data_IF_548240816548
#
_entry.id   IF_548240816548
#
_cell.length_a   1.000
_cell.length_b   1.000
_cell.length_c   1.000
_cell.angle_alpha   90.00
_cell.angle_beta   90.00
_cell.angle_gamma   90.00
#
_symmetry.space_group_name_H-M   'P 1'
#
loop_
_entity.id
_entity.type
_entity.pdbx_description
1 polymer ?
#
# COMPACT_ATOMS: atom_id res chain seq x y z
N UNK A 1 -1.55 25.36 -3.79
CA UNK A 1 -0.23 25.65 -4.94
C UNK A 1 1.41 25.65 -4.37
N UNK A 2 1.26 24.74 -3.11
CA UNK A 2 2.34 25.07 -1.95
C UNK A 2 2.67 23.57 -1.86
N UNK A 3 2.15 22.55 -2.42
CA UNK A 3 2.79 20.92 -2.25
C UNK A 3 3.87 20.34 -3.51
N UNK A 4 4.29 21.46 -4.22
CA UNK A 4 4.82 20.65 -5.62
C UNK A 4 6.66 20.86 -4.81
N UNK A 5 7.02 21.82 -3.76
CA UNK A 5 8.52 22.00 -3.61
C UNK A 5 9.22 21.11 -3.10
N UNK A 6 8.84 20.51 -2.38
CA UNK A 6 9.58 19.82 -0.78
C UNK A 6 9.62 18.20 -1.10
N UNK A 7 9.63 17.53 -2.19
CA UNK A 7 9.71 16.58 -2.71
C UNK A 7 10.97 16.02 -3.58
N UNK A 8 11.54 16.74 -4.25
CA UNK A 8 12.93 16.98 -4.71
C UNK A 8 13.98 17.11 -4.07
N UNK A 9 13.99 17.78 -2.67
CA UNK A 9 14.81 18.14 -1.66
C UNK A 9 15.10 16.34 -1.26
N UNK A 10 14.26 15.55 -1.13
CA UNK A 10 14.30 14.54 -0.14
C UNK A 10 14.70 12.92 -0.98
N UNK A 11 15.25 13.20 -1.97
CA UNK A 11 15.90 12.71 -2.71
C UNK A 11 17.47 13.18 -2.43
N UNK A 12 17.72 14.43 -2.52
CA UNK A 12 19.28 14.93 -2.13
C UNK A 12 19.38 14.93 -0.57
N UNK A 13 18.63 14.64 0.05
CA UNK A 13 19.14 14.05 1.66
C UNK A 13 19.68 13.45 2.13
N UNK A 14 19.41 11.98 1.48
CA UNK A 14 19.99 10.37 1.73
C UNK A 14 21.22 10.83 1.36
N UNK A 15 21.88 11.29 2.56
CA UNK A 15 23.20 11.72 2.75
C UNK A 15 24.15 10.62 2.35
N UNK A 16 25.11 11.16 1.58
CA UNK A 16 26.36 9.87 0.85
C UNK A 16 26.99 9.10 2.02
N UNK A 17 26.43 8.18 2.58
CA UNK A 17 26.96 7.46 4.09
C UNK A 17 26.91 6.26 3.65
N UNK A 18 27.01 5.29 2.10
CA UNK A 18 26.75 4.20 1.99
C UNK A 18 28.53 4.13 1.41
N UNK A 19 29.37 3.72 3.01
CA UNK A 19 30.94 3.15 2.73
C UNK A 19 30.36 2.12 1.43
N UNK A 20 30.89 2.32 0.14
CA UNK A 20 31.26 1.38 -0.81
C UNK A 20 32.16 0.24 0.28
N UNK A 21 31.35 -0.43 0.42
CA UNK A 21 31.99 -1.85 1.30
C UNK A 21 33.12 -2.10 0.55
N UNK A 22 34.88 -1.85 0.54
CA UNK A 22 35.84 -1.95 -0.40
C UNK A 22 35.44 -2.73 -1.27
N UNK A 23 35.10 -2.94 -2.59
CA UNK A 23 35.36 -3.46 -3.52
C UNK A 23 36.82 -3.68 -3.58
N UNK A 24 37.16 -4.83 -2.93
CA UNK A 24 38.47 -5.40 -2.74
C UNK A 24 39.05 -5.30 -3.99
N UNK A 25 39.98 -4.03 -4.23
CA UNK A 25 41.13 -4.24 -5.41
C UNK A 25 41.73 -5.80 -5.22
N UNK A 26 41.72 -6.40 -6.54
CA UNK A 26 42.82 -7.57 -6.60
C UNK A 26 44.02 -7.16 -5.84
N UNK A 27 44.22 -7.71 -4.71
CA UNK A 27 45.99 -7.10 -4.02
C UNK A 27 46.53 -8.16 -5.72
N UNK A 28 47.08 -6.75 -5.60
CA UNK A 28 48.25 -7.46 -6.54
C UNK A 28 49.68 -7.69 -5.59
N UNK A 29 49.55 -8.74 -4.94
CA UNK A 29 50.73 -9.41 -4.50
C UNK A 29 52.00 -9.22 -4.86
N UNK A 30 52.26 -7.91 -4.71
CA UNK A 30 53.95 -7.47 -4.70
C UNK A 30 54.03 -7.78 -3.86
N UNK A 31 54.99 -8.82 -3.36
CA UNK A 31 55.82 -9.31 -2.26
C UNK A 31 56.79 -7.94 -1.39
N UNK A 32 55.94 -7.25 -0.59
CA UNK A 32 57.10 -6.98 0.48
C UNK A 32 56.58 -7.42 1.88
N UNK A 33 58.15 -7.37 2.04
CA UNK A 33 58.15 -8.83 3.66
C UNK A 33 57.89 -7.86 5.08
N UNK A 34 56.57 -7.92 5.52
CA UNK A 34 56.19 -7.74 6.99
C UNK A 34 56.43 -9.38 7.52
N UNK A 35 57.00 -9.53 8.64
CA UNK A 35 56.79 -10.67 9.32
C UNK A 35 55.39 -10.94 9.90
N UNK A 36 54.14 -11.94 8.97
CA UNK A 36 53.21 -11.81 9.25
C UNK A 36 52.81 -13.21 10.66
N UNK A 37 51.96 -13.48 11.41
CA UNK A 37 51.98 -14.43 12.50
C UNK A 37 51.75 -15.70 11.17
N UNK A 38 51.98 -17.02 12.20
CA UNK A 38 52.28 -18.09 11.31
C UNK A 38 50.49 -19.19 11.06
N UNK A 39 49.52 -17.59 11.84
CA UNK A 39 48.15 -18.04 11.89
C UNK A 39 47.25 -17.37 10.81
N UNK A 40 48.18 -16.38 10.45
CA UNK A 40 47.51 -15.34 9.69
C UNK A 40 47.64 -15.16 8.33
N UNK A 41 49.10 -16.31 7.81
CA UNK A 41 49.40 -16.59 6.81
C UNK A 41 48.70 -17.87 6.06
N UNK A 42 48.19 -18.49 7.37
CA UNK A 42 47.45 -19.97 7.00
C UNK A 42 46.27 -19.70 6.32
N UNK A 43 45.20 -18.74 7.28
CA UNK A 43 44.05 -18.55 6.74
C UNK A 43 44.12 -17.35 5.32
N UNK A 44 44.93 -16.99 5.00
CA UNK A 44 45.40 -15.91 3.76
C UNK A 44 45.95 -17.13 2.71
N UNK A 45 46.56 -18.01 2.96
CA UNK A 45 46.57 -18.87 2.12
C UNK A 45 45.79 -19.97 1.89
N UNK A 46 45.23 -20.42 2.41
CA UNK A 46 43.38 -21.19 2.31
C UNK A 46 42.80 -20.03 1.80
N UNK A 47 42.74 -18.60 1.43
CA UNK A 47 41.74 -17.69 0.71
C UNK A 47 41.83 -17.49 -0.41
N UNK A 48 43.29 -17.47 -1.02
CA UNK A 48 44.07 -17.72 -1.95
C UNK A 48 44.17 -18.85 -2.85
N UNK A 49 44.21 -19.92 -1.97
CA UNK A 49 43.69 -21.10 -2.86
C UNK A 49 42.58 -21.19 -3.55
N UNK A 50 41.48 -20.14 -3.21
CA UNK A 50 40.03 -20.46 -3.59
C UNK A 50 39.87 -19.69 -4.93
N UNK A 51 40.99 -18.56 -5.00
CA UNK A 51 40.14 -17.35 -6.11
C UNK A 51 40.98 -18.02 -7.08
N UNK A 52 40.94 -17.31 -8.72
CA UNK A 52 41.64 -17.87 -9.79
C UNK A 52 42.12 -16.89 -9.73
N UNK A 53 43.75 -17.00 -9.73
CA UNK A 53 44.77 -16.23 -9.96
C UNK A 53 44.66 -15.03 -11.05
N UNK A 54 44.74 -13.57 -11.12
CA UNK A 54 44.31 -12.90 -12.12
C UNK A 54 45.77 -12.85 -13.33
N UNK A 55 45.00 -12.73 -14.32
CA UNK A 55 45.79 -13.32 -15.31
C UNK A 55 46.26 -11.74 -15.89
N UNK A 56 47.07 -11.10 -15.47
CA UNK A 56 47.47 -9.44 -16.10
C UNK A 56 48.60 -9.67 -16.76
N UNK A 57 48.71 -9.08 -18.11
CA UNK A 57 49.72 -8.90 -18.94
C UNK A 57 51.24 -8.37 -18.61
N UNK A 58 52.09 -8.60 -19.16
CA UNK A 58 53.57 -8.36 -18.67
C UNK A 58 53.46 -6.52 -18.84
N UNK A 59 52.96 -5.97 -19.51
CA UNK A 59 53.01 -4.51 -19.62
C UNK A 59 52.33 -3.96 -18.55
N UNK A 60 51.05 -3.88 -18.31
CA UNK A 60 50.41 -3.89 -16.88
C UNK A 60 51.34 -4.29 -15.68
N UNK A 61 51.75 -5.18 -15.40
CA UNK A 61 52.31 -5.00 -14.24
C UNK A 61 53.43 -4.55 -13.96
N UNK A 62 54.05 -4.02 -15.01
CA UNK A 62 54.74 -2.76 -15.06
C UNK A 62 54.79 -1.48 -14.64
N UNK A 63 53.74 -1.43 -15.56
CA UNK A 63 52.75 0.26 -15.20
C UNK A 63 52.01 0.51 -14.27
N UNK A 64 51.37 -0.77 -13.38
CA UNK A 64 50.32 -0.78 -12.01
C UNK A 64 50.86 -0.44 -11.44
N UNK A 65 52.16 -0.98 -10.64
CA UNK A 65 52.81 -0.57 -9.46
C UNK A 65 52.84 0.50 -9.20
N UNK A 66 53.19 1.62 -9.73
CA UNK A 66 52.90 3.28 -8.91
C UNK A 66 51.92 3.10 -8.77
N UNK A 67 50.89 3.33 -9.70
CA UNK A 67 49.42 3.54 -9.87
C UNK A 67 48.60 3.03 -8.42
N UNK A 68 49.21 1.35 -8.23
CA UNK A 68 48.52 1.08 -6.89
C UNK A 68 49.25 1.71 -5.52
N UNK A 69 50.47 1.83 -6.19
CA UNK A 69 50.60 2.75 -4.60
C UNK A 69 50.04 3.82 -4.47
N UNK A 70 49.81 4.57 -5.36
CA UNK A 70 48.47 5.94 -5.37
C UNK A 70 47.00 5.52 -4.72
N UNK A 71 46.97 4.63 -5.40
CA UNK A 71 45.58 3.93 -4.48
C UNK A 71 45.80 3.80 -3.49
N UNK A 72 46.71 3.29 -3.09
CA UNK A 72 46.85 2.79 -1.91
C UNK A 72 46.77 3.84 -0.66
N UNK A 73 47.35 5.08 -1.29
CA UNK A 73 47.26 6.09 -0.23
C UNK A 73 46.44 7.17 -1.01
N UNK A 74 45.32 6.83 -1.53
CA UNK A 74 44.46 7.75 -1.76
C UNK A 74 44.72 9.00 -2.86
N UNK A 75 45.80 8.71 -3.17
CA UNK A 75 46.81 9.92 -4.37
C UNK A 75 45.46 10.62 -5.77
N UNK A 76 44.23 10.11 -5.44
CA UNK A 76 42.87 10.00 -6.86
C UNK A 76 43.74 10.59 -8.20
N UNK A 77 44.30 11.99 -7.86
CA UNK A 77 44.89 12.80 -9.14
C UNK A 77 45.52 11.78 -9.84
N UNK A 78 46.75 11.45 -9.00
CA UNK A 78 47.96 10.76 -9.56
C UNK A 78 47.62 9.75 -10.40
N UNK A 79 46.36 8.94 -9.79
CA UNK A 79 46.10 7.83 -10.40
C UNK A 79 45.47 8.10 -11.49
N UNK A 80 44.31 9.11 -11.51
CA UNK A 80 43.70 9.44 -12.88
C UNK A 80 44.76 10.06 -13.87
N UNK A 81 45.50 10.87 -13.35
CA UNK A 81 46.91 11.05 -14.42
C UNK A 81 47.67 9.85 -14.92
N UNK A 82 47.44 8.51 -14.40
CA UNK A 82 48.21 7.41 -15.22
C UNK A 82 47.59 6.64 -15.35
N UNK A 83 46.21 6.97 -16.03
CA UNK A 83 45.06 5.41 -16.15
C UNK A 83 45.06 5.73 -17.78
N UNK A 84 45.21 6.86 -18.81
CA UNK A 84 45.28 6.56 -19.97
C UNK A 84 46.75 6.03 -20.49
N UNK A 85 47.74 5.86 -19.69
CA UNK A 85 48.97 5.26 -20.11
C UNK A 85 48.62 3.19 -20.15
N UNK A 86 48.07 2.99 -18.99
CA UNK A 86 47.30 1.71 -18.97
C UNK A 86 46.51 1.15 -19.77
N UNK A 87 45.81 2.27 -20.65
CA UNK A 87 44.51 2.11 -21.58
C UNK A 87 45.43 2.04 -22.75
N UNK A 88 46.60 2.74 -23.27
CA UNK A 88 46.90 2.52 -24.79
C UNK A 88 48.20 0.76 -23.86
N UNK A 89 47.90 0.13 -23.35
CA UNK A 89 48.65 -1.14 -22.98
C UNK A 89 48.06 -2.11 -24.68
N UNK A 90 49.35 -2.79 -25.34
CA UNK A 90 48.26 -3.14 -26.58
C UNK A 90 47.67 -4.54 -26.34
N UNK A 91 46.90 -5.16 -26.92
CA UNK A 91 46.12 -6.16 -26.53
C UNK A 91 46.12 -6.84 -24.50
N UNK A 92 45.19 -5.72 -23.88
CA UNK A 92 44.83 -6.02 -22.23
C UNK A 92 44.46 -6.88 -22.31
N UNK A 93 44.56 -7.63 -21.19
CA UNK A 93 43.97 -8.98 -20.57
C UNK A 93 42.29 -8.18 -20.28
N UNK A 94 41.33 -9.04 -19.50
CA UNK A 94 40.71 -8.96 -19.33
C UNK A 94 40.58 -8.30 -17.51
N UNK A 95 41.35 -9.18 -17.14
CA UNK A 95 41.98 -8.53 -15.87
C UNK A 95 42.25 -7.08 -16.13
N UNK A 96 43.55 -7.18 -17.25
CA UNK A 96 43.79 -5.41 -16.99
C UNK A 96 42.93 -4.56 -17.18
N UNK A 97 41.66 -4.53 -17.48
CA UNK A 97 40.61 -3.77 -18.14
C UNK A 97 39.51 -3.45 -16.50
N UNK A 98 39.38 -5.06 -16.11
CA UNK A 98 38.47 -5.03 -15.10
C UNK A 98 39.40 -3.96 -14.05
N UNK A 99 40.91 -4.00 -13.67
CA UNK A 99 41.55 -3.00 -12.95
C UNK A 99 41.65 -1.88 -13.06
N UNK A 100 41.92 -1.83 -14.37
CA UNK A 100 41.82 0.02 -15.11
C UNK A 100 40.59 0.72 -14.43
N UNK A 101 39.63 -0.01 -14.75
CA UNK A 101 38.04 0.22 -14.40
C UNK A 101 37.85 0.69 -13.53
N UNK A 102 38.01 -0.45 -12.39
CA UNK A 102 38.10 -0.50 -10.92
C UNK A 102 38.92 1.07 -10.35
N UNK A 103 40.14 1.08 -10.85
CA UNK A 103 41.15 1.94 -10.32
C UNK A 103 40.07 3.38 -10.74
N UNK A 104 39.52 3.55 -11.72
CA UNK A 104 38.23 5.10 -12.63
C UNK A 104 37.45 4.97 -11.43
N UNK A 105 37.04 4.11 -11.60
CA UNK A 105 35.50 4.18 -10.60
C UNK A 105 35.74 4.79 -9.05
N UNK A 106 37.55 4.01 -8.21
CA UNK A 106 37.87 4.54 -7.16
C UNK A 106 37.97 6.32 -7.33
N UNK A 107 39.22 6.28 -8.11
CA UNK A 107 39.63 7.90 -8.11
C UNK A 107 38.69 8.92 -8.84
N UNK A 108 37.76 8.34 -9.28
CA UNK A 108 36.46 9.79 -9.50
C UNK A 108 35.83 9.66 -8.89
N UNK A 109 35.24 9.21 -7.93
CA UNK A 109 34.51 9.10 -6.38
C UNK A 109 35.32 9.41 -5.47
N UNK A 110 36.96 9.24 -5.23
CA UNK A 110 37.54 9.76 -4.29
C UNK A 110 37.97 11.51 -4.14
N UNK A 111 38.25 12.23 -6.01
CA UNK A 111 38.64 12.94 -6.64
C UNK A 111 36.83 14.05 -6.01
N UNK A 112 35.94 13.55 -5.78
CA UNK A 112 34.65 14.12 -5.67
C UNK A 112 33.84 14.72 -7.14
N UNK A 113 34.64 13.88 -8.68
CA UNK A 113 33.44 14.52 -10.19
C UNK A 113 32.37 13.76 -10.34
N UNK A 114 31.40 14.01 -9.82
CA UNK A 114 30.31 12.95 -9.73
C UNK A 114 29.84 12.79 -11.20
N UNK A 115 30.34 14.00 -12.24
CA UNK A 115 29.90 13.40 -13.69
C UNK A 115 30.64 12.43 -14.36
N UNK A 116 31.49 12.36 -14.08
CA UNK A 116 33.09 11.09 -14.63
C UNK A 116 33.20 9.68 -13.43
N UNK A 117 32.11 10.31 -12.45
CA UNK A 117 32.30 9.16 -11.63
C UNK A 117 31.11 8.13 -12.23
N UNK A 118 29.62 8.66 -12.25
CA UNK A 118 28.28 8.18 -13.05
C UNK A 118 29.03 7.91 -14.39
N UNK A 119 29.36 7.99 -15.39
CA UNK A 119 30.45 7.83 -16.58
C UNK A 119 31.19 6.74 -16.45
N UNK A 120 31.94 6.84 -14.85
CA UNK A 120 32.89 5.31 -14.91
C UNK A 120 31.91 3.77 -14.12
N UNK A 121 30.51 4.38 -13.87
CA UNK A 121 29.79 3.12 -13.16
C UNK A 121 29.16 2.67 -15.07
N UNK A 122 29.02 3.95 -15.40
CA UNK A 122 27.82 2.99 -16.85
C UNK A 122 29.05 2.11 -17.32
N UNK A 123 29.79 2.65 -18.02
CA UNK A 123 31.06 1.99 -18.26
C UNK A 123 31.23 0.57 -17.71
N UNK A 124 31.62 0.72 -16.22
CA UNK A 124 31.87 -0.66 -15.27
C UNK A 124 30.70 -1.54 -15.71
N UNK A 125 29.76 -1.57 -15.73
CA UNK A 125 28.07 -1.91 -15.62
C UNK A 125 28.07 -2.19 -17.29
N UNK A 126 27.74 -2.12 -18.27
CA UNK A 126 28.32 -2.24 -19.75
C UNK A 126 28.79 -3.28 -19.84
N UNK A 127 30.81 -2.76 -19.82
CA UNK A 127 31.65 -4.34 -19.26
C UNK A 127 31.22 -5.07 -19.18
N UNK A 128 30.13 -5.55 -18.12
CA UNK A 128 30.22 -6.73 -17.38
C UNK A 128 31.00 -7.01 -16.05
N UNK A 129 31.48 -5.68 -15.55
CA UNK A 129 32.83 -6.05 -14.96
C UNK A 129 32.06 -5.68 -13.65
N UNK A 130 30.95 -5.44 -12.83
CA UNK A 130 30.37 -5.53 -11.83
C UNK A 130 29.70 -6.90 -11.62
N UNK A 131 30.57 -6.94 -9.96
CA UNK A 131 30.00 -8.78 -9.93
C UNK A 131 28.11 -8.63 -8.69
N UNK A 132 27.69 -9.51 -9.10
CA UNK A 132 25.85 -9.50 -8.90
C UNK A 132 25.38 -9.03 -7.99
N UNK A 133 25.87 -8.67 -6.89
CA UNK A 133 25.64 -8.26 -5.26
C UNK A 133 26.31 -6.65 -5.51
N UNK A 134 27.10 -6.16 -6.77
CA UNK A 134 27.17 -4.52 -6.54
C UNK A 134 26.15 -3.81 -7.50
N UNK A 135 25.57 -4.47 -8.63
CA UNK A 135 24.78 -4.21 -9.75
C UNK A 135 23.34 -3.41 -9.28
N UNK A 136 23.13 -3.61 -8.02
CA UNK A 136 21.77 -2.84 -7.74
C UNK A 136 22.31 -1.76 -6.94
N UNK A 137 23.58 -1.60 -6.01
CA UNK A 137 24.00 -0.57 -5.35
C UNK A 137 24.61 0.92 -6.91
N UNK A 138 25.23 0.28 -7.48
CA UNK A 138 25.53 0.98 -9.10
C UNK A 138 24.41 1.48 -9.40
N UNK A 139 23.34 1.19 -9.90
CA UNK A 139 21.98 1.17 -10.51
C UNK A 139 21.75 2.25 -9.34
N UNK A 140 21.63 2.43 -8.01
CA UNK A 140 20.92 3.49 -7.16
C UNK A 140 21.70 4.51 -7.42
N UNK A 141 23.11 5.12 -7.46
CA UNK A 141 24.05 5.54 -7.41
C UNK A 141 23.36 5.97 -8.72
N UNK A 142 23.42 5.81 -9.82
CA UNK A 142 23.62 6.35 -11.29
C UNK A 142 22.08 7.66 -10.97
N UNK A 143 20.69 6.51 -10.44
CA UNK A 143 19.46 7.06 -10.26
C UNK A 143 19.56 8.20 -10.07
N UNK A 144 20.77 8.58 -8.23
CA UNK A 144 20.83 9.31 -7.62
C UNK A 144 21.05 11.11 -8.31
N UNK A 145 22.23 10.24 -9.12
CA UNK A 145 22.99 11.07 -10.13
C UNK A 145 22.22 11.71 -11.24
N UNK A 146 21.23 11.20 -12.06
CA UNK A 146 20.47 11.60 -12.85
C UNK A 146 19.25 12.06 -12.00
N UNK A 147 18.78 11.60 -11.30
CA UNK A 147 17.71 12.57 -10.16
C UNK A 147 18.38 14.08 -9.66
N UNK A 148 19.73 14.24 -9.51
CA UNK A 148 20.00 15.43 -9.39
C UNK A 148 20.20 16.62 -10.47
N UNK A 149 20.37 16.00 -11.64
CA UNK A 149 20.26 16.21 -13.01
C UNK A 149 19.17 16.45 -13.57
N UNK A 150 18.16 16.20 -13.04
CA UNK A 150 16.69 16.40 -13.24
C UNK A 150 16.19 15.49 -14.57
N UNK A 151 17.10 14.56 -14.98
CA UNK A 151 16.60 13.73 -16.14
C UNK A 151 15.36 12.43 -15.63
N UNK A 152 14.93 12.63 -15.49
CA UNK A 152 13.49 11.77 -15.11
C UNK A 152 13.42 10.60 -16.17
N UNK A 153 13.88 10.51 -17.26
CA UNK A 153 14.06 9.04 -18.15
C UNK A 153 15.20 8.05 -16.96
N UNK A 154 16.39 8.39 -17.25
CA UNK A 154 17.69 8.10 -16.69
C UNK A 154 17.46 7.54 -15.39
N UNK A 155 17.12 8.69 -14.53
CA UNK A 155 16.42 8.03 -12.97
C UNK A 155 15.74 6.98 -12.60
N UNK A 156 14.69 6.92 -13.67
CA UNK A 156 13.45 5.68 -13.63
C UNK A 156 14.28 4.49 -14.17
N UNK A 157 14.61 4.28 -15.25
CA UNK A 157 15.30 3.63 -15.54
C UNK A 157 16.38 2.60 -14.64
N UNK A 158 17.42 3.85 -14.17
CA UNK A 158 18.38 3.22 -13.41
C UNK A 158 17.51 2.81 -11.60
N UNK A 159 16.47 3.02 -11.10
CA UNK A 159 15.65 2.75 -10.16
C UNK A 159 15.01 2.02 -10.39
N UNK A 160 14.73 1.43 -11.84
CA UNK A 160 14.46 -0.02 -11.77
C UNK A 160 15.28 -0.86 -11.62
N UNK A 161 16.21 -0.78 -12.53
CA UNK A 161 17.49 -1.92 -12.61
C UNK A 161 17.84 -2.13 -10.89
N UNK A 162 18.08 -1.05 -10.22
CA UNK A 162 18.17 -0.92 -8.91
C UNK A 162 17.59 -1.97 -7.87
N UNK A 163 16.16 -2.17 -8.48
CA UNK A 163 15.25 -2.71 -7.51
C UNK A 163 15.38 -4.23 -8.31
N UNK A 164 15.42 -4.23 -9.39
CA UNK A 164 15.50 -5.99 -10.30
C UNK A 164 16.70 -6.28 -9.33
N UNK A 165 17.66 -5.79 -9.34
CA UNK A 165 19.23 -6.05 -8.89
C UNK A 165 19.19 -6.32 -7.15
N UNK A 166 18.23 -5.62 -6.35
CA UNK A 166 18.24 -5.80 -5.08
C UNK A 166 17.08 -6.95 -4.30
N UNK A 167 17.41 -8.20 -4.03
CA UNK A 167 16.79 -8.90 -3.49
C UNK A 167 15.84 -8.37 -2.21
N UNK A 168 16.45 -7.35 -1.30
CA UNK A 168 15.95 -7.14 -0.12
C UNK A 168 15.43 -5.63 -0.25
N UNK A 169 14.20 -5.38 -1.44
CA UNK A 169 13.97 -4.21 -1.53
C UNK A 169 13.21 -3.41 -0.47
N UNK A 170 13.54 -1.99 0.13
CA UNK A 170 12.64 -2.08 1.29
C UNK A 170 11.66 -1.61 0.32
N UNK A 171 10.25 -1.30 1.59
CA UNK A 171 8.82 -0.52 0.96
C UNK A 171 8.98 0.45 0.44
N UNK A 172 9.61 1.43 1.27
CA UNK A 172 9.91 2.54 0.54
C UNK A 172 10.69 3.29 -0.59
N UNK A 173 10.92 2.06 -1.06
CA UNK A 173 12.09 2.20 -2.22
C UNK A 173 11.32 1.85 -2.97
N UNK A 174 10.34 0.74 -2.96
CA UNK A 174 8.85 0.42 -3.67
C UNK A 174 7.91 1.57 -3.83
N UNK A 175 8.11 2.57 -3.19
CA UNK A 175 7.37 3.69 -2.77
C UNK A 175 7.88 4.88 -3.59
N UNK A 176 8.88 5.17 -4.06
CA UNK A 176 9.87 5.53 -4.60
C UNK A 176 9.81 5.37 -6.45
N UNK A 177 9.67 3.92 -6.49
CA UNK A 177 9.77 3.62 -7.71
C UNK A 177 8.26 3.85 -8.31
N UNK A 178 7.53 3.27 -7.76
CA UNK A 178 5.63 3.65 -8.11
C UNK A 178 5.86 4.96 -8.15
N UNK A 179 6.49 5.66 -7.35
CA UNK A 179 5.95 7.08 -8.09
C UNK A 179 6.60 7.52 -9.11
N UNK A 180 7.93 7.10 -9.66
CA UNK A 180 8.40 7.58 -10.67
C UNK A 180 7.93 6.80 -11.98
N UNK A 181 7.31 5.71 -11.64
CA UNK A 181 6.28 5.23 -12.84
C UNK A 181 5.22 6.09 -12.98
N UNK A 182 4.48 6.44 -12.02
CA UNK A 182 3.41 7.36 -11.94
C UNK A 182 3.46 8.97 -13.12
N UNK A 183 4.72 9.09 -12.58
CA UNK A 183 5.38 10.44 -13.47
C UNK A 183 5.75 10.03 -14.28
N UNK A 184 6.00 8.86 -15.01
CA UNK A 184 6.22 8.34 -16.33
C UNK A 184 5.48 7.91 -17.09
N UNK A 185 3.88 7.61 -16.70
CA UNK A 185 2.74 7.09 -17.12
C UNK A 185 2.70 5.63 -17.16
N UNK A 186 3.49 5.28 -16.58
CA UNK A 186 3.50 3.85 -16.43
C UNK A 186 2.66 3.29 -15.35
N UNK A 187 1.23 3.94 -15.67
CA UNK A 187 0.34 3.46 -14.45
C UNK A 187 0.46 1.72 -13.75
N UNK A 188 0.11 1.32 -15.08
CA UNK A 188 0.15 -0.39 -14.30
C UNK A 188 1.52 -1.07 -13.52
N UNK A 189 2.70 -0.74 -13.91
CA UNK A 189 3.40 -1.07 -13.31
C UNK A 189 3.39 -0.22 -11.65
N UNK A 190 2.81 0.54 -11.55
CA UNK A 190 3.18 1.77 -10.66
C UNK A 190 2.07 0.99 -9.84
N UNK A 191 0.96 0.52 -10.16
CA UNK A 191 0.07 -0.21 -9.48
C UNK A 191 0.61 -1.43 -8.49
N UNK A 192 1.19 -2.76 -9.34
CA UNK A 192 2.19 -3.63 -9.36
C UNK A 192 3.22 -3.36 -8.02
N UNK A 193 3.74 -2.06 -8.17
CA UNK A 193 4.98 -1.75 -7.21
C UNK A 193 4.48 -1.45 -6.22
N UNK A 194 3.42 -0.63 -5.74
CA UNK A 194 2.76 0.06 -4.43
C UNK A 194 1.87 -1.17 -4.05
N UNK A 195 1.64 -2.16 -4.66
CA UNK A 195 0.99 -3.43 -4.14
C UNK A 195 2.01 -4.08 -3.56
N UNK A 196 3.36 -4.56 -4.10
CA UNK A 196 4.29 -5.12 -3.61
C UNK A 196 4.61 -4.54 -1.83
N UNK A 197 5.03 -3.12 -2.18
CA UNK A 197 4.98 -2.47 -0.73
C UNK A 197 4.07 -2.40 0.13
N UNK A 198 2.56 -2.49 0.16
CA UNK A 198 1.30 -2.76 0.63
C UNK A 198 1.95 -4.11 1.56
N UNK A 199 1.98 -5.48 0.37
CA UNK A 199 2.04 -7.02 0.66
C UNK A 199 2.94 -6.82 1.45
N UNK A 200 4.45 -6.92 1.28
CA UNK A 200 5.38 -6.67 1.92
C UNK A 200 5.17 -6.52 3.42
N UNK A 201 4.63 -4.82 3.67
CA UNK A 201 4.75 -4.49 5.24
C UNK A 201 3.33 -5.69 6.09
N UNK A 202 2.45 -5.85 4.78
CA UNK A 202 1.46 -7.02 5.53
C UNK A 202 1.62 -8.49 5.98
N UNK A 203 2.78 -8.83 5.27
CA UNK A 203 3.09 -9.86 5.30
C UNK A 203 4.33 -10.20 6.65
N UNK A 204 4.63 -8.59 7.42
CA UNK A 204 5.24 -8.74 8.45
C UNK A 204 4.00 -8.31 10.11
N UNK A 205 2.99 -8.00 9.73
CA UNK A 205 2.20 -8.20 10.56
C UNK A 205 2.10 -6.49 10.42
N UNK A 206 2.53 -5.75 10.10
CA UNK A 206 2.57 -3.98 10.23
C UNK A 206 1.51 -3.53 9.02
N UNK A 207 1.32 -2.55 9.44
CA UNK A 207 0.09 -1.46 8.63
C UNK A 207 0.78 -0.98 7.83
N UNK A 208 0.55 -0.86 6.47
CA UNK A 208 1.00 -0.30 5.10
C UNK A 208 0.96 1.04 5.01
N UNK A 209 1.69 1.91 4.92
CA UNK A 209 1.20 3.94 5.22
C UNK A 209 -0.31 3.87 3.95
N UNK A 210 -0.47 4.93 4.52
CA UNK A 210 -1.80 5.36 3.95
C UNK A 210 -1.63 5.56 2.06
N UNK A 211 -0.48 6.58 1.92
CA UNK A 211 -0.24 6.94 1.14
C UNK A 211 -0.18 6.27 -0.10
N UNK A 212 0.68 4.75 0.13
CA UNK A 212 0.49 3.95 -0.95
C UNK A 212 -0.83 3.68 -1.27
N UNK A 213 -1.71 3.13 -0.41
CA UNK A 213 -3.29 2.96 -1.25
C UNK A 213 -3.73 4.06 -1.65
N UNK A 214 -3.25 5.53 -1.47
CA UNK A 214 -3.68 6.68 -2.18
C UNK A 214 -3.06 6.80 -3.77
N UNK A 215 -1.56 6.48 -3.83
CA UNK A 215 -1.13 5.89 -4.86
C UNK A 215 -1.57 5.25 -6.11
N UNK A 216 -2.09 4.28 -5.43
CA UNK A 216 -2.70 3.46 -6.16
C UNK A 216 -3.97 3.22 -6.31
N UNK A 217 -4.88 4.23 -5.86
CA UNK A 217 -6.36 4.42 -6.22
C UNK A 217 -6.41 5.46 -7.39
N UNK A 218 -5.05 6.17 -7.67
CA UNK A 218 -5.00 6.86 -8.64
C UNK A 218 -4.28 6.23 -9.99
N UNK A 219 -3.67 5.10 -9.63
CA UNK A 219 -3.23 4.63 -11.07
C UNK A 219 -4.63 3.64 -11.41
N UNK A 220 -5.47 3.38 -10.84
CA UNK A 220 -6.73 2.56 -11.11
C UNK A 220 -7.52 4.06 -11.96
N UNK A 221 -7.92 4.90 -11.71
CA UNK A 221 -7.98 5.88 -11.90
C UNK A 221 -7.74 5.84 -13.35
N UNK A 222 -6.59 6.19 -13.69
CA UNK A 222 -5.87 6.42 -14.93
C UNK A 222 -6.37 5.38 -15.88
N UNK A 223 -6.08 3.98 -15.48
CA UNK A 223 -6.42 2.74 -15.94
C UNK A 223 -7.87 2.53 -16.08
N UNK A 224 -8.54 2.88 -16.18
CA UNK A 224 -10.41 2.98 -15.83
C UNK A 224 -10.38 1.65 -15.15
N UNK A 225 -9.74 1.05 -13.87
CA UNK A 225 -9.90 0.08 -13.55
C UNK A 225 -10.53 -0.34 -12.13
N UNK A 226 -11.96 0.21 -12.45
CA UNK A 226 -12.73 0.18 -11.37
C UNK A 226 -13.22 -0.98 -10.22
N UNK A 227 -12.85 -2.06 -10.81
CA UNK A 227 -12.41 -3.32 -9.71
C UNK A 227 -11.75 -3.11 -8.90
N UNK A 228 -10.51 -3.30 -9.35
CA UNK A 228 -9.01 -2.99 -8.87
C UNK A 228 -9.08 -1.66 -7.77
N UNK A 229 -9.80 -0.33 -8.27
CA UNK A 229 -9.88 0.16 -7.66
C UNK A 229 -11.13 0.31 -6.00
N UNK A 230 -12.13 -0.42 -6.37
CA UNK A 230 -13.03 -0.60 -5.24
C UNK A 230 -12.27 -1.77 -4.29
N UNK A 231 -11.56 -2.71 -4.74
CA UNK A 231 -10.66 -3.82 -4.00
C UNK A 231 -9.61 -2.87 -3.37
N UNK A 232 -9.10 -1.71 -3.61
CA UNK A 232 -7.83 -0.97 -3.10
C UNK A 232 -8.59 -0.03 -2.27
N UNK A 233 -9.83 0.49 -2.43
CA UNK A 233 -10.28 1.63 -1.38
C UNK A 233 -10.87 0.80 -0.48
N UNK A 234 -11.33 -0.57 -0.69
CA UNK A 234 -12.02 -1.40 0.80
C UNK A 234 -11.08 -1.23 1.88
N UNK A 235 -9.86 -1.91 1.00
CA UNK A 235 -8.25 -2.00 2.11
C UNK A 235 -8.21 -0.99 2.65
N UNK A 236 -8.35 0.18 2.11
CA UNK A 236 -7.75 1.47 2.46
C UNK A 236 -8.86 2.27 3.44
N UNK A 237 -9.98 1.73 3.49
CA UNK A 237 -11.03 1.81 4.89
C UNK A 237 -11.27 0.79 6.16
N UNK A 238 -10.44 -0.38 5.72
CA UNK A 238 -10.18 -1.22 6.19
C UNK A 238 -9.06 -0.98 7.34
N UNK A 239 -7.87 -0.42 7.16
CA UNK A 239 -6.72 0.46 7.61
C UNK A 239 -6.82 1.41 8.17
N UNK A 240 -7.78 2.24 7.46
CA UNK A 240 -7.41 4.42 7.38
C UNK A 240 -9.33 4.56 7.22
N UNK A 241 -10.20 4.36 8.05
CA UNK A 241 -11.53 4.62 7.75
C UNK A 241 -11.18 6.22 8.00
N UNK A 242 -12.29 6.51 6.73
CA UNK A 242 -12.50 7.89 6.66
C UNK A 242 -13.18 8.14 5.80
N UNK A 243 -14.23 9.11 5.84
CA UNK A 243 -15.84 9.92 4.91
C UNK A 243 -15.51 9.86 3.51
N UNK A 244 -14.42 10.38 3.12
CA UNK A 244 -14.03 10.76 1.80
C UNK A 244 -13.59 9.26 1.16
N UNK A 245 -12.55 7.99 1.32
CA UNK A 245 -12.56 6.86 1.47
C UNK A 245 -14.17 6.07 1.19
N UNK A 246 -14.95 6.20 2.15
CA UNK A 246 -16.65 5.40 2.80
C UNK A 246 -16.86 6.18 1.69
N UNK A 247 -17.21 7.16 0.91
CA UNK A 247 -17.78 8.12 -0.58
C UNK A 247 -17.58 7.40 -1.56
N UNK A 248 -16.33 7.10 -1.76
CA UNK A 248 -15.80 6.77 -3.08
C UNK A 248 -16.26 5.17 -2.96
N UNK A 249 -15.97 4.36 -2.39
CA UNK A 249 -16.49 3.13 -2.16
C UNK A 249 -17.79 2.96 -2.22
N UNK A 250 -18.88 3.49 -2.15
CA UNK A 250 -19.93 4.18 -2.04
C UNK A 250 -20.47 3.90 -3.44
N UNK A 251 -19.85 5.24 -4.08
CA UNK A 251 -20.20 5.49 -5.28
C UNK A 251 -19.71 4.70 -6.20
N UNK A 252 -19.11 3.70 -6.13
CA UNK A 252 -18.14 2.30 -7.14
C UNK A 252 -19.56 1.64 -6.76
N UNK A 253 -20.07 0.91 -5.96
CA UNK A 253 -20.67 0.27 -5.74
C UNK A 253 -22.40 0.45 -6.24
N UNK A 254 -22.57 2.05 -6.00
CA UNK A 254 -23.72 2.53 -7.14
C UNK A 254 -23.70 2.50 -8.39
N UNK A 255 -22.30 2.42 -8.82
CA UNK A 255 -22.36 2.91 -10.47
C UNK A 255 -21.97 1.12 -10.93
N UNK A 256 -21.74 0.25 -9.87
CA UNK A 256 -21.22 -1.23 -10.51
C UNK A 256 -22.87 -2.15 -10.30
N UNK A 257 -23.22 -1.73 -9.59
CA UNK A 257 -25.08 -2.54 -9.20
C UNK A 257 -26.31 -2.13 -9.67
N UNK A 258 -26.05 -1.06 -9.87
CA UNK A 258 -27.17 -0.05 -10.77
C UNK A 258 -28.32 0.17 -9.40
N UNK A 259 -28.15 0.74 -8.52
CA UNK A 259 -28.28 0.88 -7.08
C UNK A 259 -29.02 -0.26 -7.04
N UNK A 260 -28.56 -1.41 -7.04
CA UNK A 260 -29.39 -2.37 -5.98
C UNK A 260 -29.92 -2.02 -4.92
N UNK A 261 -31.12 -2.10 -4.56
CA UNK A 261 -31.12 -1.16 -2.74
C UNK A 261 -30.84 -1.71 -1.91
N UNK A 262 -30.17 -3.43 -2.05
CA UNK A 262 -29.75 -4.13 -0.88
C UNK A 262 -28.26 -3.54 -0.48
N UNK A 263 -27.02 -3.75 -1.62
CA UNK A 263 -26.31 -3.58 -1.45
C UNK A 263 -25.87 -2.01 -1.30
N UNK A 264 -26.79 -1.47 -2.03
CA UNK A 264 -26.73 0.26 -1.33
C UNK A 264 -26.61 0.54 0.35
N UNK A 265 -28.11 0.20 0.45
CA UNK A 265 -28.70 0.10 2.13
C UNK A 265 -27.26 -0.31 2.95
N UNK A 266 -26.76 -1.64 2.49
CA UNK A 266 -25.56 -2.08 3.35
C UNK A 266 -24.29 -1.18 3.06
N UNK A 267 -23.54 -0.52 2.40
CA UNK A 267 -22.59 -0.11 2.18
C UNK A 267 -22.69 1.17 2.68
N UNK A 268 -23.71 1.95 2.66
CA UNK A 268 -24.35 3.10 3.46
C UNK A 268 -24.35 2.71 5.22
N UNK A 269 -25.02 1.64 5.49
CA UNK A 269 -24.61 1.41 7.06
C UNK A 269 -23.32 0.94 7.97
N UNK A 270 -22.31 0.57 6.85
CA UNK A 270 -21.42 0.28 6.95
C UNK A 270 -20.49 1.41 7.30
N UNK A 271 -20.67 2.39 6.55
CA UNK A 271 -19.90 3.82 6.28
C UNK A 271 -20.41 4.62 7.27
N UNK A 272 -21.82 5.04 7.77
CA UNK A 272 -22.63 5.88 8.70
C UNK A 272 -22.45 5.29 9.51
N UNK A 273 -22.13 3.91 10.26
CA UNK A 273 -22.09 3.52 11.38
C UNK A 273 -20.94 3.08 12.67
N UNK A 274 -19.51 3.76 11.13
CA UNK A 274 -18.42 3.85 11.37
C UNK A 274 -18.02 5.14 12.45
N UNK A 275 -17.71 5.03 13.67
CA UNK A 275 -17.45 6.18 14.12
C UNK A 275 -16.28 7.17 13.53
N UNK A 276 -15.26 6.71 12.99
CA UNK A 276 -14.66 7.56 11.94
C UNK A 276 -14.29 7.49 10.76
N UNK A 277 -15.69 7.01 10.25
CA UNK A 277 -16.75 6.87 8.74
C UNK A 277 -17.38 7.79 8.63
N UNK A 278 -18.47 8.02 7.78
CA UNK A 278 -19.46 8.79 7.19
C UNK A 278 -19.45 8.76 5.48
N UNK A 279 -20.09 10.01 5.44
CA UNK A 279 -20.02 10.20 3.83
C UNK A 279 -19.53 11.72 3.96
N UNK A 280 -19.35 12.38 2.47
CA UNK A 280 -18.56 13.34 2.28
C UNK A 280 -19.29 14.32 1.44
N UNK A 281 -20.25 14.10 1.25
CA UNK A 281 -21.12 14.69 0.33
C UNK A 281 -22.88 14.75 1.09
N UNK A 282 -23.38 15.95 0.95
CA UNK A 282 -25.08 16.06 1.13
C UNK A 282 -25.70 15.04 0.23
N UNK A 283 -25.19 14.68 -1.14
CA UNK A 283 -26.45 14.04 -2.31
C UNK A 283 -26.48 12.10 -1.57
N UNK A 284 -24.98 12.01 -0.43
CA UNK A 284 -24.90 10.94 -0.82
C UNK A 284 -25.41 10.05 0.94
N UNK A 285 -25.75 11.36 1.68
CA UNK A 285 -26.63 11.32 2.76
C UNK A 285 -28.18 11.46 2.09
N UNK A 286 -28.24 12.13 1.74
CA UNK A 286 -29.72 12.08 0.81
C UNK A 286 -30.16 10.69 0.27
N UNK A 287 -28.84 9.90 -0.74
CA UNK A 287 -29.46 9.18 -1.15
C UNK A 287 -29.83 7.65 -0.38
N UNK A 288 -28.34 7.79 1.04
CA UNK A 288 -29.07 6.97 2.33
C UNK A 288 -30.33 6.98 2.80
N UNK A 289 -30.55 8.42 3.10
CA UNK A 289 -31.89 8.90 3.43
C UNK A 289 -33.45 8.17 3.18
N UNK A 290 -33.10 8.47 1.77
CA UNK A 290 -34.27 7.90 0.54
C UNK A 290 -34.19 6.56 0.42
N UNK A 291 -32.80 5.88 0.32
CA UNK A 291 -32.85 3.95 0.03
C UNK A 291 -33.51 3.50 1.54
N UNK A 292 -32.99 4.29 2.92
CA UNK A 292 -33.56 3.36 4.17
C UNK A 292 -35.43 3.56 4.23
N UNK A 293 -35.74 5.05 3.97
CA UNK A 293 -37.21 5.10 3.81
C UNK A 293 -37.88 4.01 2.63
N UNK A 294 -37.09 4.28 1.56
CA UNK A 294 -38.03 3.02 0.37
C UNK A 294 -37.62 1.57 1.29
N UNK A 295 -36.85 0.96 1.47
CA UNK A 295 -36.52 -0.10 2.30
C UNK A 295 -37.37 -0.39 3.46
N UNK A 296 -38.00 0.79 4.19
CA UNK A 296 -39.05 0.79 5.27
C UNK A 296 -38.69 0.71 6.33
N UNK A 297 -37.28 1.39 6.37
CA UNK A 297 -36.08 1.60 7.73
C UNK A 297 -35.91 3.26 7.49
N UNK A 298 -37.52 3.96 8.61
CA UNK A 298 -37.37 5.55 8.31
C UNK A 298 -36.11 5.66 9.45
N UNK A 299 -36.33 4.58 10.20
CA UNK A 299 -34.84 5.31 11.54
C UNK A 299 -33.10 5.18 11.35
N UNK A 300 -33.21 4.09 10.01
CA UNK A 300 -31.39 4.52 9.44
C UNK A 300 -31.68 5.75 8.51
N UNK A 301 -32.58 6.71 7.79
CA UNK A 301 -32.83 7.78 7.77
C UNK A 301 -32.88 8.73 8.35
N UNK A 302 -33.50 8.64 9.70
CA UNK A 302 -32.90 9.66 10.96
C UNK A 302 -31.48 9.18 11.69
N UNK A 303 -31.11 8.59 11.41
CA UNK A 303 -29.33 8.70 11.85
C UNK A 303 -28.54 8.56 10.50
N UNK A 304 -28.64 8.61 8.82
CA UNK A 304 -28.35 8.68 8.59
C UNK A 304 -28.29 10.87 8.25
N UNK A 305 -29.41 11.37 8.33
CA UNK A 305 -29.66 12.95 8.50
C UNK A 305 -29.37 13.57 9.49
N UNK A 306 -29.03 12.88 11.11
CA UNK A 306 -28.51 13.48 12.35
C UNK A 306 -27.00 13.34 11.79
N UNK A 307 -26.83 12.27 11.52
CA UNK A 307 -24.71 12.28 11.23
C UNK A 307 -24.68 13.38 10.39
N UNK A 308 -25.06 13.35 9.03
CA UNK A 308 -24.54 14.67 8.28
C UNK A 308 -24.92 15.79 8.36
N UNK A 309 -25.59 16.37 9.33
CA UNK A 309 -26.00 17.21 9.70
C UNK A 309 -25.14 17.40 11.01
N UNK A 310 -24.69 16.31 12.13
CA UNK A 310 -23.41 16.94 12.98
C UNK A 310 -22.23 17.06 12.36
N UNK A 311 -21.66 16.54 11.55
CA UNK A 311 -20.84 16.29 10.35
C UNK A 311 -20.34 17.72 9.61
N UNK A 312 -21.41 18.04 9.66
CA UNK A 312 -21.68 19.82 9.29
C UNK A 312 -21.99 19.25 7.39
N UNK A 313 -22.08 18.09 7.00
CA UNK A 313 -21.96 17.87 5.53
C UNK A 313 -23.38 18.32 5.29
N UNK A 314 -24.37 18.20 6.02
CA UNK A 314 -26.02 18.20 5.66
C UNK A 314 -26.62 19.47 6.44
N UNK A 315 -27.10 20.45 5.64
CA UNK A 315 -27.54 22.14 6.51
C UNK A 315 -28.73 21.15 6.94
N UNK A 316 -29.15 21.74 8.03
CA UNK A 316 -30.33 22.09 9.07
C UNK A 316 -31.04 22.22 8.65
N UNK A 317 -31.52 22.87 8.00
CA UNK A 317 -32.65 23.66 7.48
C UNK A 317 -33.21 23.26 6.03
N UNK A 318 -34.60 23.48 5.83
CA UNK A 318 -35.23 23.47 3.93
C UNK A 318 -35.36 22.03 4.74
N UNK A 319 -36.05 21.61 3.29
CA UNK A 319 -36.20 20.04 3.05
C UNK A 319 -35.96 19.18 3.94
N UNK A 320 -34.36 19.24 3.98
CA UNK A 320 -33.23 18.29 5.40
C UNK A 320 -34.37 17.85 6.21
N UNK A 321 -34.60 19.25 6.86
CA UNK A 321 -35.80 19.06 8.35
C UNK A 321 -36.55 18.57 8.50
N UNK A 322 -37.38 18.95 6.78
CA UNK A 322 -39.09 18.19 6.53
C UNK A 322 -38.48 16.70 6.57
N UNK A 323 -37.84 16.19 5.84
CA UNK A 323 -37.45 14.97 5.59
C UNK A 323 -37.12 14.00 6.88
N UNK A 324 -36.18 14.70 7.92
CA UNK A 324 -35.87 13.97 8.81
C UNK A 324 -37.12 14.18 10.20
N UNK A 325 -37.82 15.03 10.19
CA UNK A 325 -39.03 15.43 11.06
C UNK A 325 -39.99 13.90 10.47
N UNK A 326 -40.77 13.66 9.09
CA UNK A 326 -41.31 12.48 8.69
C UNK A 326 -40.92 11.33 8.99
N UNK A 327 -39.19 11.48 8.83
CA UNK A 327 -38.42 10.07 8.99
C UNK A 327 -38.74 9.69 10.83
N UNK A 328 -38.55 10.89 11.74
CA UNK A 328 -38.87 10.50 12.99
C UNK A 328 -40.61 10.58 13.43
N UNK A 329 -41.79 10.97 12.75
CA UNK A 329 -42.57 10.52 12.86
C UNK A 329 -43.54 8.71 12.22
N UNK A 330 -42.77 8.71 11.15
CA UNK A 330 -42.59 7.05 10.92
C UNK A 330 -42.10 6.39 12.23
N UNK A 331 -40.82 6.36 12.40
CA UNK A 331 -40.44 5.87 13.73
C UNK A 331 -41.14 5.49 14.45
N UNK A 332 -41.77 6.75 14.91
CA UNK A 332 -42.69 6.65 16.32
C UNK A 332 -44.28 5.90 15.78
N UNK A 333 -44.64 5.90 14.79
CA UNK A 333 -45.69 5.14 14.50
C UNK A 333 -45.13 3.22 14.39
N UNK A 334 -44.31 3.12 13.84
CA UNK A 334 -43.63 1.61 14.58
C UNK A 334 -43.40 0.96 15.13
N UNK A 335 -42.85 2.33 16.33
CA UNK A 335 -42.79 1.58 17.69
C UNK A 335 -43.41 1.34 18.25
N UNK A 336 -44.93 1.67 17.86
CA UNK A 336 -45.99 1.45 18.51
C UNK A 336 -46.42 -0.09 17.60
N UNK A 337 -46.43 -0.05 16.44
CA UNK A 337 -46.64 -1.38 15.60
C UNK A 337 -45.69 -3.01 15.42
N UNK A 338 -45.02 -2.58 15.63
CA UNK A 338 -44.03 -3.17 16.30
C UNK A 338 -43.88 -4.87 16.97
N UNK A 339 -44.56 -4.25 18.67
CA UNK A 339 -44.64 -5.88 19.44
C UNK A 339 -45.61 -6.33 18.65
N UNK A 340 -46.58 -5.85 17.86
CA UNK A 340 -47.85 -6.84 17.47
C UNK A 340 -47.27 -7.69 16.15
N UNK A 341 -46.28 -7.19 15.72
CA UNK A 341 -45.95 -7.78 14.29
C UNK A 341 -44.82 -8.71 14.75
N UNK A 342 -43.96 -8.63 15.44
CA UNK A 342 -43.41 -9.27 16.63
C UNK A 342 -44.21 -10.87 16.91
N UNK A 343 -45.29 -10.45 17.49
CA UNK A 343 -45.56 -11.56 17.97
C UNK A 343 -46.37 -12.42 16.87
N UNK A 344 -46.45 -11.86 15.86
CA UNK A 344 -47.72 -12.71 14.49
C UNK A 344 -46.19 -12.97 13.72
N UNK A 345 -45.32 -12.57 13.79
CA UNK A 345 -43.90 -13.26 13.00
C UNK A 345 -43.68 -14.58 13.81
N UNK A 346 -43.48 -14.23 15.08
CA UNK A 346 -43.20 -15.36 16.05
C UNK A 346 -43.98 -17.01 15.52
N UNK A 347 -45.24 -17.05 14.99
CA UNK A 347 -46.12 -18.02 14.84
C UNK A 347 -46.36 -18.04 13.31
N UNK A 348 -45.67 -17.53 12.74
CA UNK A 348 -44.96 -17.87 11.05
C UNK A 348 -44.35 -18.50 10.69
N UNK A 349 -44.34 -19.47 10.16
CA UNK A 349 -43.24 -20.65 10.08
C UNK A 349 -41.78 -19.91 8.90
N UNK A 350 -42.36 -19.25 8.49
CA UNK A 350 -41.48 -18.93 7.34
C UNK A 350 -40.20 -17.47 8.34
N UNK A 351 -39.37 -17.97 8.46
CA UNK A 351 -38.46 -16.75 8.83
C UNK A 351 -37.85 -15.46 8.53
N UNK A 352 -38.42 -15.60 7.65
CA UNK A 352 -38.53 -14.30 6.34
C UNK A 352 -38.89 -13.14 6.74
N UNK A 353 -40.55 -13.30 7.42
CA UNK A 353 -41.18 -12.55 8.23
C UNK A 353 -40.83 -12.16 9.39
N UNK A 354 -39.86 -12.61 10.19
CA UNK A 354 -39.12 -12.57 11.38
C UNK A 354 -37.70 -11.43 11.19
N UNK A 355 -37.53 -11.87 9.87
CA UNK A 355 -36.08 -10.99 9.06
C UNK A 355 -36.52 -9.45 9.65
N UNK A 356 -37.85 -9.20 8.27
CA UNK A 356 -38.35 -7.88 8.33
C UNK A 356 -38.95 -6.90 9.19
N UNK A 357 -39.35 -8.03 10.26
CA UNK A 357 -39.71 -7.42 11.58
C UNK A 357 -38.21 -6.88 12.41
N UNK A 358 -37.35 -7.60 12.42
CA UNK A 358 -36.25 -7.46 13.13
C UNK A 358 -35.41 -6.06 12.28
N UNK A 359 -35.72 -5.93 10.92
CA UNK A 359 -34.86 -4.58 10.69
C UNK A 359 -35.64 -3.29 10.51
N UNK A 360 -37.35 -3.51 11.26
CA UNK A 360 -38.09 -2.96 11.66
C UNK A 360 -37.45 -2.25 13.45
N UNK A 361 -37.37 -3.16 13.82
CA UNK A 361 -36.51 -3.24 15.41
C UNK A 361 -35.14 -2.26 15.65
N UNK A 362 -34.38 -2.78 14.20
CA UNK A 362 -33.28 -2.07 13.87
C UNK A 362 -33.46 -0.67 13.52
N UNK A 363 -34.47 -0.43 12.51
CA UNK A 363 -34.74 1.03 12.59
C UNK A 363 -35.20 1.81 13.31
N UNK A 364 -35.59 1.24 14.39
CA UNK A 364 -36.31 2.20 15.39
C UNK A 364 -35.77 2.08 16.37
N UNK A 365 -34.24 1.87 16.51
CA UNK A 365 -33.26 1.50 18.00
C UNK A 365 -33.56 0.71 18.95
N UNK A 366 -34.24 -0.29 18.80
CA UNK A 366 -34.02 -1.70 19.64
C UNK A 366 -33.53 -2.93 18.91
N UNK A 367 -32.08 -2.08 19.64
CA UNK A 367 -31.46 -3.08 18.41
C UNK A 367 -31.00 -4.57 19.29
N UNK A 368 -31.50 -5.17 20.21
CA UNK A 368 -31.46 -6.07 21.27
C UNK A 368 -32.37 -7.10 20.78
N UNK A 369 -34.27 -6.52 20.49
CA UNK A 369 -35.17 -6.75 19.83
C UNK A 369 -34.76 -7.24 18.16
N UNK A 370 -34.28 -6.47 17.72
CA UNK A 370 -33.98 -6.67 16.06
C UNK A 370 -33.14 -8.01 16.22
N UNK A 371 -31.76 -8.31 17.19
CA UNK A 371 -31.00 -9.22 17.01
C UNK A 371 -31.43 -10.21 17.38
N UNK A 372 -32.66 -10.65 18.50
CA UNK A 372 -33.51 -11.69 18.74
C UNK A 372 -34.25 -12.08 17.78
N UNK A 373 -34.96 -11.22 16.74
CA UNK A 373 -35.58 -11.40 15.82
C UNK A 373 -35.29 -11.64 14.75
N UNK A 374 -34.15 -11.14 14.50
CA UNK A 374 -33.25 -11.81 13.02
C UNK A 374 -32.91 -13.46 13.17
N UNK A 375 -31.99 -13.64 14.61
CA UNK A 375 -31.69 -14.78 14.74
C UNK A 375 -32.74 -15.78 15.09
N UNK A 376 -33.90 -15.70 15.70
CA UNK A 376 -35.21 -16.55 15.49
C UNK A 376 -35.76 -16.88 13.97
N UNK A 377 -34.97 -15.82 12.97
CA UNK A 377 -35.93 -15.83 11.59
C UNK A 377 -35.02 -16.49 10.81
N UNK A 378 -33.33 -16.52 11.06
CA UNK A 378 -32.23 -17.51 10.27
C UNK A 378 -32.26 -19.06 11.01
N UNK A 379 -32.78 -19.04 12.09
CA UNK A 379 -32.91 -20.61 13.00
C UNK A 379 -34.33 -21.12 12.17
N UNK A 380 -35.26 -20.68 11.77
CA UNK A 380 -36.45 -21.06 11.01
C UNK A 380 -36.81 -21.50 9.78
N UNK A 381 -35.41 -20.75 9.22
CA UNK A 381 -35.19 -20.68 7.61
C UNK A 381 -36.06 -20.31 6.26
N UNK A 382 -36.09 -21.00 5.78
CA UNK A 382 -36.86 -20.21 4.14
C UNK A 382 -36.39 -18.63 4.20
N UNK A 383 -35.56 -17.96 4.74
CA UNK A 383 -34.91 -16.68 4.43
C UNK A 383 -33.76 -16.39 3.14
N UNK A 384 -34.56 -15.33 2.11
CA UNK A 384 -34.27 -15.15 0.49
C UNK A 384 -32.84 -14.91 0.41
N UNK A 385 -32.49 -14.16 1.35
CA UNK A 385 -30.91 -13.15 1.30
C UNK A 385 -30.64 -13.57 3.04
N UNK A 386 -29.90 -14.69 3.19
CA UNK A 386 -29.37 -15.06 3.83
C UNK A 386 -27.86 -14.31 4.42
N UNK A 387 -27.64 -13.94 3.15
CA UNK A 387 -26.36 -12.86 3.38
C UNK A 387 -26.64 -11.51 4.02
N UNK A 388 -27.84 -10.91 3.40
CA UNK A 388 -28.32 -9.64 4.01
C UNK A 388 -28.47 -9.60 5.36
N UNK A 389 -29.67 -10.80 5.79
CA UNK A 389 -30.16 -10.96 7.27
C UNK A 389 -29.11 -10.88 8.34
N UNK A 390 -27.49 -11.53 7.67
CA UNK A 390 -26.79 -11.62 8.72
C UNK A 390 -26.12 -10.63 8.74
N UNK A 391 -25.56 -10.20 7.67
CA UNK A 391 -24.81 -8.60 8.06
C UNK A 391 -26.05 -7.40 8.78
N UNK A 392 -27.28 -7.69 8.80
CA UNK A 392 -28.54 -6.84 9.81
C UNK A 392 -28.26 -7.27 11.13
N UNK A 393 -27.90 -8.42 11.15
CA UNK A 393 -27.71 -9.18 12.54
C UNK A 393 -26.33 -8.58 13.26
N UNK A 394 -25.05 -8.43 12.62
CA UNK A 394 -24.01 -8.37 12.96
C UNK A 394 -24.19 -6.62 13.16
N UNK A 395 -24.83 -5.95 12.28
CA UNK A 395 -24.50 -4.56 12.21
C UNK A 395 -25.65 -4.19 13.99
N UNK A 396 -26.68 -4.86 14.18
CA UNK A 396 -27.74 -4.91 15.56
C UNK A 396 -26.35 -5.26 16.70
N UNK A 397 -25.86 -6.22 16.82
CA UNK A 397 -24.89 -7.05 17.58
C UNK A 397 -23.93 -5.73 17.61
N UNK A 398 -23.03 -5.17 16.94
CA UNK A 398 -22.33 -3.96 16.86
C UNK A 398 -22.63 -3.13 17.70
N UNK A 399 -23.68 -1.97 17.52
CA UNK A 399 -25.10 -1.79 18.49
C UNK A 399 -25.02 -1.67 19.64
N UNK A 400 -24.83 -3.20 19.67
CA UNK A 400 -25.08 -3.35 21.35
C UNK A 400 -23.77 -3.60 22.04
N UNK A 401 -22.51 -3.70 21.53
CA UNK A 401 -21.42 -3.60 22.00
C UNK A 401 -20.87 -5.07 21.60
N UNK A 402 -21.56 -6.25 21.20
CA UNK A 402 -21.51 -7.64 21.13
C UNK A 402 -20.72 -8.19 19.89
N UNK A 403 -19.02 -7.35 19.96
CA UNK A 403 -18.16 -7.64 18.92
C UNK A 403 -18.10 -8.68 18.20
N UNK A 404 -17.62 -9.63 19.45
CA UNK A 404 -17.91 -11.17 18.61
C UNK A 404 -18.69 -11.88 18.21
N UNK A 405 -19.88 -11.90 18.39
CA UNK A 405 -21.44 -12.19 18.18
C UNK A 405 -21.16 -11.63 16.87
N UNK A 406 -20.88 -10.06 16.83
CA UNK A 406 -21.39 -9.75 15.62
C UNK A 406 -20.27 -10.10 14.44
N UNK A 407 -18.82 -10.26 14.78
CA UNK A 407 -17.57 -10.82 13.94
C UNK A 407 -18.66 -12.14 13.21
N UNK A 408 -18.76 -13.30 14.15
CA UNK A 408 -19.28 -14.44 14.07
C UNK A 408 -20.75 -14.05 13.03
N UNK A 409 -21.51 -13.11 13.15
CA UNK A 409 -22.54 -13.07 11.53
C UNK A 409 -22.52 -12.32 10.55
N UNK A 410 -20.90 -11.08 10.62
CA UNK A 410 -20.54 -10.84 9.43
C UNK A 410 -19.98 -12.08 8.30
N UNK A 411 -18.96 -12.99 9.90
CA UNK A 411 -18.46 -14.38 8.50
C UNK A 411 -19.88 -15.49 7.88
N UNK A 412 -20.86 -15.40 8.38
CA UNK A 412 -21.72 -15.74 8.39
C UNK A 412 -22.79 -15.27 6.97
N UNK A 413 -22.31 -14.33 6.81
CA UNK A 413 -23.02 -12.95 5.55
C UNK A 413 -21.88 -13.64 4.60
N UNK A 414 -20.79 -13.35 4.78
CA UNK A 414 -19.95 -13.77 3.94
C UNK A 414 -19.90 -15.34 3.41
N UNK A 415 -19.84 -16.08 4.10
CA UNK A 415 -20.10 -17.07 4.01
C UNK A 415 -21.38 -17.58 3.15
N UNK A 416 -22.66 -17.20 3.69
CA UNK A 416 -23.78 -16.88 2.52
C UNK A 416 -23.94 -16.27 1.25
N UNK A 417 -23.30 -15.63 1.17
CA UNK A 417 -22.51 -14.27 -0.35
C UNK A 417 -22.20 -15.23 -1.45
N UNK A 418 -22.18 -15.03 -2.05
CA UNK A 418 -21.76 -15.52 -4.03
C UNK A 418 -20.18 -15.09 -3.76
N UNK A 419 -19.72 -15.64 -3.91
CA UNK A 419 -18.12 -15.13 -3.75
C UNK A 419 -17.65 -14.37 -4.91
N UNK A 420 -16.98 -13.20 -4.21
CA UNK A 420 -16.85 -12.18 -4.43
C UNK A 420 -18.05 -10.79 -5.24
N UNK A 421 -19.21 -11.47 -4.27
CA UNK A 421 -20.21 -10.78 -4.75
C UNK A 421 -20.16 -9.29 -3.73
N UNK A 422 -20.92 -7.89 -3.91
CA UNK A 422 -21.01 -6.84 -3.44
C UNK A 422 -21.24 -7.55 -1.82
N UNK A 423 -22.26 -8.17 -1.48
CA UNK A 423 -22.97 -8.35 0.05
C UNK A 423 -21.55 -9.32 0.68
N UNK A 424 -20.32 -9.81 -0.03
CA UNK A 424 -19.61 -10.28 0.53
C UNK A 424 -18.48 -9.71 0.86
N UNK A 425 -18.22 -8.54 -0.23
CA UNK A 425 -16.84 -7.73 0.24
C UNK A 425 -17.69 -6.65 1.24
N UNK A 426 -18.49 -6.45 1.61
CA UNK A 426 -19.14 -5.15 2.15
C UNK A 426 -18.93 -6.34 3.73
N UNK A 427 -19.10 -7.29 3.63
CA UNK A 427 -18.96 -8.18 4.71
C UNK A 427 -17.63 -8.33 5.57
N UNK A 428 -16.67 -7.86 4.88
CA UNK A 428 -15.29 -7.76 5.00
C UNK A 428 -14.81 -6.27 5.49
N UNK A 429 -15.85 -5.23 5.08
CA UNK A 429 -15.47 -4.11 5.62
C UNK A 429 -15.81 -3.62 6.39
N UNK A 430 -17.34 -4.83 7.04
CA UNK A 430 -17.72 -4.78 8.72
C UNK A 430 -17.00 -5.23 9.46
N UNK A 431 -16.07 -6.78 8.98
CA UNK A 431 -15.29 -7.63 9.79
C UNK A 431 -13.95 -6.52 10.26
N UNK A 432 -13.38 -5.90 8.99
CA UNK A 432 -12.19 -4.78 9.36
C UNK A 432 -12.89 -3.72 10.32
N UNK A 433 -13.98 -3.31 10.53
CA UNK A 433 -14.83 -2.38 11.19
C UNK A 433 -14.43 -2.72 13.09
N UNK A 434 -15.33 -4.39 12.89
CA UNK A 434 -15.48 -4.95 14.42
C UNK A 434 -13.73 -5.15 14.71
N UNK A 435 -13.06 -5.48 13.93
CA UNK A 435 -11.82 -5.68 14.77
C UNK A 435 -10.90 -4.24 14.96
N UNK A 436 -11.27 -3.31 14.76
CA UNK A 436 -10.65 -2.05 15.36
C UNK A 436 -11.50 -1.82 16.69
N UNK A 437 -12.23 -2.53 17.09
CA UNK A 437 -12.56 -2.00 18.50
C UNK A 437 -13.98 -1.52 18.52
N UNK A 438 -15.29 -1.84 18.33
CA UNK A 438 -16.07 -0.83 18.42
C UNK A 438 -16.57 -0.43 19.88
N UNK A 439 -16.25 0.56 20.03
CA UNK A 439 -17.72 1.29 21.01
C UNK A 439 -17.90 1.58 20.05
N UNK A 440 -19.69 1.59 20.04
CA UNK A 440 -20.66 2.25 19.79
C UNK A 440 -20.03 4.01 20.58
N UNK A 441 -21.04 4.65 19.72
CA UNK A 441 -20.61 6.21 20.30
C UNK A 441 -22.12 6.01 21.18
N UNK A 442 -21.89 5.80 22.78
CA UNK A 442 -22.83 5.86 23.67
C UNK A 442 -24.12 6.81 23.26
N UNK A 443 -25.41 6.43 23.37
CA UNK A 443 -26.73 6.63 22.74
C UNK A 443 -26.57 7.87 23.57
N UNK A 444 -26.51 9.36 23.38
CA UNK A 444 -26.95 10.23 24.42
C UNK A 444 -28.13 10.51 23.68
#
# INVERSE_FOLDING_TARGET
MTARKTWIESLASVSLGIAVSMLLAPSISLAQDQPKSRKERAAEADAEAEAPKADYSKEFRKLAAPVQTAVNEKKWAEVLAALPQLEAIPNPTLDDKKAIATWRLQATQGVGDQEAFAAAIESFLAEGYADPENVGAMHRQLAAHYSAKKDNAKTLEHFQKFVEHTPDVQPDELETLGRLQLQAGMNAEACQTLGKAIDTVKGKGEKPKEMWYQLRDRCYIELKDDASRLANLEALVGEYPDKEYYSRVVAIYQAQTNDDRTVMLNAYRVAVSDPDGGLSTVGAYLNYADTALVAGSPGEAVRALERGMKDGVVPTAGTNQQTLNQAKAAVASDKKTLPGEAASAAKNAKGEVDVKVGLGFYSTGDFAKAAETIQRGIAKGGVARLDDANLLLGAALLELGKADEARAAFEAAKAAAPAGSPLGRIADLWLARAARGGTAPAAG
#
